data_IF_153397854889
#
_entry.id   IF_153397854889
#
_cell.length_a   1.000
_cell.length_b   1.000
_cell.length_c   1.000
_cell.angle_alpha   90.00
_cell.angle_beta   90.00
_cell.angle_gamma   90.00
#
_symmetry.space_group_name_H-M   'P 1'
#
loop_
_entity.id
_entity.type
_entity.pdbx_description
1 polymer ?
#
# COMPACT_ATOMS: atom_id res chain seq x y z
N UNK A 1 -23.65 19.70 -63.00
CA UNK A 1 -23.48 19.95 -61.47
C UNK A 1 -23.68 19.71 -59.99
N UNK A 2 -25.22 19.65 -60.25
CA UNK A 2 -26.31 19.33 -59.37
C UNK A 2 -25.41 18.00 -58.40
N UNK A 3 -25.24 16.62 -59.80
CA UNK A 3 -25.23 15.29 -59.10
C UNK A 3 -23.62 15.04 -58.38
N UNK A 4 -22.45 16.04 -58.86
CA UNK A 4 -21.18 15.88 -57.95
C UNK A 4 -20.90 16.47 -56.92
N UNK A 5 -21.74 17.82 -56.41
CA UNK A 5 -21.57 18.34 -55.10
C UNK A 5 -22.46 17.37 -53.77
N UNK A 6 -23.58 16.71 -54.42
CA UNK A 6 -24.45 15.58 -53.61
C UNK A 6 -23.23 14.44 -53.31
N UNK A 7 -22.31 14.13 -54.45
CA UNK A 7 -21.30 12.59 -53.79
C UNK A 7 -20.29 13.07 -53.53
N UNK A 8 -19.85 14.67 -53.30
CA UNK A 8 -18.90 15.21 -51.89
C UNK A 8 -19.16 14.95 -50.79
N UNK A 9 -20.38 15.64 -50.26
CA UNK A 9 -21.26 15.61 -48.68
C UNK A 9 -21.08 14.02 -48.21
N UNK A 10 -21.08 13.03 -49.46
CA UNK A 10 -20.92 11.33 -48.92
C UNK A 10 -20.15 10.94 -47.60
N UNK A 11 -18.79 11.36 -48.20
CA UNK A 11 -17.63 10.89 -47.34
C UNK A 11 -17.68 11.75 -46.19
N UNK A 12 -18.39 13.17 -46.20
CA UNK A 12 -18.19 13.79 -44.98
C UNK A 12 -18.98 13.46 -43.83
N UNK A 13 -20.42 13.18 -44.73
CA UNK A 13 -21.19 12.44 -43.56
C UNK A 13 -20.74 11.31 -42.97
N UNK A 14 -19.78 10.49 -44.03
CA UNK A 14 -19.45 8.89 -43.41
C UNK A 14 -17.97 9.45 -42.44
N UNK A 15 -17.54 10.40 -42.40
CA UNK A 15 -16.41 10.82 -41.41
C UNK A 15 -17.05 11.41 -40.09
N UNK A 16 -17.95 12.45 -40.38
CA UNK A 16 -18.52 12.68 -39.14
C UNK A 16 -19.37 11.38 -38.56
N UNK A 17 -20.14 10.33 -38.71
CA UNK A 17 -20.66 9.29 -38.25
C UNK A 17 -19.50 7.88 -37.44
N UNK A 18 -18.40 8.30 -38.21
CA UNK A 18 -17.01 7.06 -37.68
C UNK A 18 -16.78 8.53 -36.22
N UNK A 19 -16.54 9.55 -36.58
CA UNK A 19 -15.89 10.24 -35.92
C UNK A 19 -17.25 10.19 -34.14
N UNK A 20 -17.98 10.44 -34.24
CA UNK A 20 -18.92 10.07 -33.61
C UNK A 20 -19.40 8.63 -32.84
N UNK A 21 -18.83 7.67 -33.92
CA UNK A 21 -19.04 6.40 -33.36
C UNK A 21 -17.57 5.77 -32.32
N UNK A 22 -16.89 6.76 -32.69
CA UNK A 22 -15.45 6.59 -31.72
C UNK A 22 -15.33 7.56 -30.57
N UNK A 23 -15.93 7.85 -30.79
CA UNK A 23 -16.17 8.99 -29.33
C UNK A 23 -16.81 8.44 -28.62
N UNK A 24 -18.04 7.60 -28.78
CA UNK A 24 -19.14 7.08 -28.01
C UNK A 24 -18.46 5.89 -27.71
N UNK A 25 -17.43 4.97 -28.27
CA UNK A 25 -16.99 3.70 -28.08
C UNK A 25 -16.00 4.80 -26.84
N UNK A 26 -15.13 5.59 -26.90
CA UNK A 26 -13.96 5.87 -26.00
C UNK A 26 -14.90 6.20 -25.14
N UNK A 27 -15.93 6.48 -24.71
CA UNK A 27 -17.05 6.96 -23.67
C UNK A 27 -17.38 5.76 -23.60
N UNK A 28 -17.42 4.44 -23.58
CA UNK A 28 -17.99 3.00 -23.38
C UNK A 28 -16.87 2.60 -22.75
N UNK A 29 -15.66 2.64 -23.12
CA UNK A 29 -14.62 2.42 -22.73
C UNK A 29 -14.21 2.72 -21.26
N UNK A 30 -14.69 4.27 -21.25
CA UNK A 30 -14.23 4.62 -19.79
C UNK A 30 -15.46 4.09 -18.71
N UNK A 31 -16.75 4.09 -18.82
CA UNK A 31 -17.83 3.49 -18.48
C UNK A 31 -16.98 2.49 -17.94
N UNK A 32 -16.77 1.24 -18.90
CA UNK A 32 -16.00 -0.19 -18.28
C UNK A 32 -14.58 0.00 -17.35
N UNK A 33 -13.61 0.90 -17.82
CA UNK A 33 -12.41 1.20 -16.44
C UNK A 33 -13.59 1.67 -15.28
N UNK A 34 -14.38 2.56 -14.84
CA UNK A 34 -14.72 3.06 -13.82
C UNK A 34 -15.86 1.91 -13.22
N UNK A 35 -16.49 1.00 -13.84
CA UNK A 35 -16.55 -0.16 -13.61
C UNK A 35 -16.37 -1.31 -12.84
N UNK A 36 -14.72 -1.45 -13.79
CA UNK A 36 -13.57 -2.40 -13.26
C UNK A 36 -13.23 -1.49 -11.73
N UNK A 37 -12.53 -0.73 -11.56
CA UNK A 37 -12.21 -0.09 -10.34
C UNK A 37 -13.34 0.10 -8.98
N UNK A 38 -14.32 -0.06 -9.47
CA UNK A 38 -15.31 -0.24 -8.52
C UNK A 38 -15.35 -1.72 -7.68
N UNK A 39 -14.85 -2.69 -8.66
CA UNK A 39 -14.58 -3.77 -8.02
C UNK A 39 -13.31 -3.86 -7.10
N UNK A 40 -12.26 -3.35 -7.57
CA UNK A 40 -10.96 -3.26 -7.10
C UNK A 40 -11.85 -2.54 -5.43
N UNK A 41 -12.30 -1.46 -5.82
CA UNK A 41 -12.31 -0.85 -4.56
C UNK A 41 -13.08 -1.51 -3.17
N UNK A 42 -13.95 -2.05 -3.79
CA UNK A 42 -15.07 -3.30 -3.13
C UNK A 42 -13.84 -4.05 -2.57
N UNK A 43 -13.11 -5.17 -3.16
CA UNK A 43 -12.47 -5.80 -3.14
C UNK A 43 -11.17 -5.27 -1.83
N UNK A 44 -10.73 -4.23 -1.78
CA UNK A 44 -9.41 -3.56 -1.01
C UNK A 44 -10.57 -3.43 1.00
N UNK A 45 -11.67 -2.70 0.40
CA UNK A 45 -12.80 -2.65 1.18
C UNK A 45 -13.68 -3.40 2.13
N UNK A 46 -13.68 -4.37 1.41
CA UNK A 46 -14.06 -5.91 2.34
C UNK A 46 -12.97 -6.87 3.23
N UNK A 47 -11.93 -6.58 2.59
CA UNK A 47 -10.35 -7.14 3.21
C UNK A 47 -10.34 -6.03 4.64
N UNK A 48 -10.55 -4.64 4.39
CA UNK A 48 -10.19 -3.99 5.64
C UNK A 48 -11.48 -4.04 6.64
N UNK A 49 -12.65 -4.72 6.34
CA UNK A 49 -13.25 -4.91 7.46
C UNK A 49 -13.08 -6.36 8.37
N UNK A 50 -12.36 -7.14 7.54
CA UNK A 50 -12.64 -8.41 8.17
C UNK A 50 -11.62 -8.67 9.58
N UNK A 51 -12.16 -8.96 10.15
CA UNK A 51 -11.50 -9.49 11.96
C UNK A 51 -9.92 -10.27 11.77
N UNK A 52 -10.30 -11.03 11.01
CA UNK A 52 -9.21 -12.11 10.43
C UNK A 52 -8.28 -11.65 10.09
N UNK A 53 -8.17 -10.66 9.24
CA UNK A 53 -7.32 -9.37 8.69
C UNK A 53 -6.50 -8.75 9.74
N UNK A 54 -7.53 -8.44 10.70
CA UNK A 54 -6.78 -7.98 11.80
C UNK A 54 -5.88 -8.64 12.25
N UNK A 55 -6.40 -9.75 12.95
CA UNK A 55 -5.60 -10.26 13.41
C UNK A 55 -3.55 -10.60 12.98
N UNK A 56 -4.21 -10.54 11.54
CA UNK A 56 -3.05 -11.29 10.50
C UNK A 56 -1.94 -9.90 10.61
N UNK A 57 -2.32 -8.77 10.24
CA UNK A 57 -1.45 -7.42 10.81
C UNK A 57 -1.08 -7.44 11.87
N UNK A 58 -1.58 -7.34 12.96
CA UNK A 58 -1.46 -7.35 14.55
C UNK A 58 0.32 -8.37 14.57
N UNK A 59 -0.62 -9.62 13.92
CA UNK A 59 1.16 -10.66 14.06
C UNK A 59 2.21 -9.98 13.48
N UNK A 60 2.16 -9.58 12.14
CA UNK A 60 2.81 -9.35 11.13
C UNK A 60 3.83 -8.21 12.09
N UNK A 61 3.02 -7.42 12.74
CA UNK A 61 3.40 -6.25 13.19
C UNK A 61 4.42 -6.21 14.98
N UNK A 62 3.58 -7.58 15.64
CA UNK A 62 3.82 -7.49 16.58
C UNK A 62 4.74 -8.65 16.90
N UNK A 63 4.47 -9.41 16.15
CA UNK A 63 4.92 -10.93 16.86
C UNK A 63 6.01 -11.60 15.86
N UNK A 64 5.68 -11.62 14.38
CA UNK A 64 6.74 -12.11 13.44
C UNK A 64 8.01 -11.44 13.13
N UNK A 65 8.30 -10.53 14.41
CA UNK A 65 9.99 -10.19 14.33
C UNK A 65 10.46 -11.09 15.43
N UNK A 66 9.79 -11.67 16.61
CA UNK A 66 10.00 -12.26 17.62
C UNK A 66 10.42 -13.84 17.06
N UNK A 67 9.32 -14.18 16.46
CA UNK A 67 9.20 -15.71 15.88
C UNK A 67 9.75 -15.82 14.46
N UNK A 68 10.66 -14.10 14.06
CA UNK A 68 11.75 -14.60 13.42
C UNK A 68 13.11 -14.73 14.04
N UNK A 69 13.09 -14.55 15.03
CA UNK A 69 14.46 -15.06 15.86
C UNK A 69 14.95 -16.98 15.68
N UNK A 70 13.64 -17.37 15.97
CA UNK A 70 13.45 -18.78 15.90
C UNK A 70 13.87 -19.16 14.17
N UNK A 71 14.92 -20.20 14.85
CA UNK A 71 16.06 -20.66 13.63
C UNK A 71 14.89 -21.68 13.02
N UNK A 72 14.42 -23.06 13.56
CA UNK A 72 13.28 -23.80 13.51
C UNK A 72 12.52 -23.13 12.35
N UNK A 73 11.46 -21.74 12.82
CA UNK A 73 10.83 -20.93 12.16
C UNK A 73 10.91 -20.41 10.85
N UNK A 74 12.19 -20.12 10.83
CA UNK A 74 13.36 -19.38 9.36
C UNK A 74 13.61 -20.81 8.64
N UNK A 75 14.02 -21.86 9.06
CA UNK A 75 14.10 -22.62 8.54
C UNK A 75 12.40 -23.42 7.91
N UNK A 76 11.49 -23.75 8.15
CA UNK A 76 10.32 -24.08 7.32
C UNK A 76 9.90 -23.16 6.32
N UNK A 77 10.18 -21.59 6.51
CA UNK A 77 9.97 -20.95 5.23
C UNK A 77 10.42 -21.14 4.06
N UNK A 78 11.67 -21.96 4.00
CA UNK A 78 12.18 -22.63 2.70
C UNK A 78 11.64 -24.00 2.43
N UNK A 79 10.86 -24.80 3.12
CA UNK A 79 10.39 -25.90 2.91
C UNK A 79 9.17 -26.06 1.69
N UNK A 80 8.94 -26.97 0.86
CA UNK A 80 7.95 -26.90 0.00
C UNK A 80 7.15 -28.21 0.43
N UNK A 81 5.63 -27.96 0.44
CA UNK A 81 4.93 -26.86 0.49
C UNK A 81 5.30 -25.79 2.39
N UNK A 82 5.26 -24.60 2.22
CA UNK A 82 4.61 -24.45 3.26
C UNK A 82 3.47 -24.25 4.28
N UNK A 83 3.63 -24.29 5.73
CA UNK A 83 2.75 -24.76 6.04
C UNK A 83 1.61 -23.28 6.56
N UNK A 84 0.33 -22.91 5.72
CA UNK A 84 0.14 -21.42 6.01
C UNK A 84 -0.62 -21.57 7.31
N UNK A 85 -0.56 -22.46 8.48
CA UNK A 85 -0.85 -22.21 9.53
C UNK A 85 0.32 -21.86 10.26
N UNK A 86 1.10 -22.57 10.45
CA UNK A 86 2.86 -21.78 10.80
C UNK A 86 2.88 -20.18 10.41
N UNK A 87 2.96 -20.01 8.93
CA UNK A 87 3.52 -18.71 8.82
C UNK A 87 2.26 -18.16 7.62
N UNK A 88 1.55 -17.76 9.03
CA UNK A 88 0.04 -16.77 8.66
C UNK A 88 0.43 -15.68 8.13
N UNK A 89 2.01 -14.67 8.17
CA UNK A 89 2.76 -13.58 7.45
C UNK A 89 1.97 -13.75 6.08
N UNK A 90 2.56 -14.82 5.23
CA UNK A 90 2.36 -15.01 3.84
C UNK A 90 1.13 -14.33 2.98
N UNK A 91 -0.13 -15.08 3.92
CA UNK A 91 -1.50 -14.55 3.64
C UNK A 91 -1.22 -12.60 3.32
N UNK A 92 -0.32 -12.17 4.55
CA UNK A 92 -0.28 -10.33 4.12
C UNK A 92 0.62 -10.19 2.72
N UNK A 93 1.86 -10.93 2.84
CA UNK A 93 2.69 -10.94 1.55
C UNK A 93 1.94 -11.57 0.18
N UNK A 94 0.94 -12.40 0.69
CA UNK A 94 0.17 -12.75 -1.17
C UNK A 94 -0.98 -11.49 -1.65
N UNK A 95 -1.66 -10.84 0.27
CA UNK A 95 -2.73 -9.63 -0.08
C UNK A 95 -1.54 -8.80 -0.77
N UNK A 96 -0.85 -7.99 -0.36
CA UNK A 96 -0.06 -7.15 -0.99
C UNK A 96 1.06 -7.29 -2.68
N UNK A 97 0.69 -8.66 -2.62
CA UNK A 97 1.21 -9.30 -4.35
C UNK A 97 -0.02 -8.57 -4.54
N UNK A 98 -0.89 -9.01 -4.41
CA UNK A 98 -2.28 -9.06 -5.58
C UNK A 98 -2.59 -7.70 -5.97
N UNK A 99 -2.20 -6.62 -4.53
CA UNK A 99 -3.07 -5.18 -4.89
C UNK A 99 -1.65 -4.92 -5.73
N UNK A 100 -0.23 -4.97 -5.34
CA UNK A 100 0.64 -4.77 -6.18
C UNK A 100 0.23 -4.79 -7.50
N UNK A 101 -0.41 -5.78 -8.45
CA UNK A 101 -0.83 -6.58 -9.53
C UNK A 101 -1.81 -5.29 -10.12
N UNK A 102 -2.88 -5.54 -8.69
CA UNK A 102 -4.05 -4.63 -9.45
C UNK A 102 -3.92 -2.92 -10.13
N UNK A 103 -2.54 -2.58 -8.82
CA UNK A 103 -2.38 -1.09 -9.41
C UNK A 103 -1.25 -1.47 -10.49
N UNK A 104 -0.33 -1.83 -10.52
CA UNK A 104 0.86 -2.25 -11.53
C UNK A 104 -0.05 -2.51 -13.27
N UNK A 105 -1.30 -2.66 -13.11
CA UNK A 105 -2.39 -3.24 -14.21
C UNK A 105 -3.61 -2.11 -14.56
N UNK A 106 -3.24 -0.94 -13.53
CA UNK A 106 -4.68 -0.20 -13.49
C UNK A 106 -5.90 -0.52 -12.80
N UNK A 107 -6.16 -1.47 -12.74
CA UNK A 107 -7.42 -1.69 -11.87
C UNK A 107 -7.79 -0.64 -10.86
N UNK A 108 -6.49 -0.37 -9.87
CA UNK A 108 -6.77 0.38 -9.00
C UNK A 108 -6.19 1.51 -9.25
N UNK A 109 -6.46 2.76 -9.02
CA UNK A 109 -5.26 4.18 -9.50
C UNK A 109 -4.35 4.04 -8.43
N UNK A 110 -3.26 4.02 -8.80
CA UNK A 110 -2.60 3.85 -8.04
C UNK A 110 -2.12 5.27 -7.00
N UNK A 111 -2.57 6.92 -7.49
CA UNK A 111 -2.42 7.64 -6.54
C UNK A 111 -3.94 8.15 -5.53
N UNK A 112 -4.92 7.19 -5.82
CA UNK A 112 -5.93 7.43 -5.01
C UNK A 112 -5.41 6.13 -3.95
N UNK A 113 -5.14 5.13 -4.41
CA UNK A 113 -4.20 4.44 -3.44
C UNK A 113 -3.47 4.46 -1.85
N UNK A 114 -2.35 5.19 -3.21
CA UNK A 114 -1.10 5.49 -2.10
C UNK A 114 -1.33 6.79 -1.58
N UNK A 115 -2.23 7.74 -1.76
CA UNK A 115 -2.85 8.81 -0.84
C UNK A 115 -3.54 8.34 0.79
N UNK A 116 -3.52 7.20 0.55
CA UNK A 116 -4.26 6.71 1.99
C UNK A 116 -3.16 5.45 2.51
N UNK A 117 -2.72 4.59 1.61
CA UNK A 117 -2.02 3.31 2.59
C UNK A 117 -0.46 3.23 2.34
N UNK A 118 -0.11 4.72 1.91
CA UNK A 118 1.55 4.34 1.51
C UNK A 118 2.38 4.17 2.77
N UNK A 119 2.26 4.62 3.64
CA UNK A 119 2.91 4.69 4.69
C UNK A 119 2.51 2.94 5.67
N UNK A 120 1.35 1.92 5.23
CA UNK A 120 1.13 1.42 5.92
C UNK A 120 1.55 0.16 4.61
N UNK A 121 2.08 0.30 3.59
CA UNK A 121 2.73 -0.56 2.69
C UNK A 121 4.23 -0.35 2.35
N UNK A 122 5.12 0.97 3.17
CA UNK A 122 6.15 0.85 3.57
C UNK A 122 5.88 -0.17 5.26
N UNK A 123 5.48 0.34 6.07
CA UNK A 123 5.67 -0.69 7.29
C UNK A 123 5.61 -2.16 6.97
N UNK A 124 4.60 -2.54 6.13
CA UNK A 124 4.43 -3.72 6.03
C UNK A 124 5.25 -4.80 5.38
N UNK A 125 6.21 -3.80 4.44
CA UNK A 125 7.28 -4.40 3.20
C UNK A 125 8.47 -4.62 4.51
N UNK A 126 8.69 -3.48 5.16
CA UNK A 126 10.05 -3.71 6.16
C UNK A 126 10.05 -4.36 7.11
N UNK A 127 8.42 -4.97 7.79
CA UNK A 127 8.53 -5.85 8.17
C UNK A 127 9.03 -7.41 7.97
N UNK A 128 7.91 -7.66 6.41
CA UNK A 128 7.70 -8.93 5.60
C UNK A 128 9.49 -8.98 5.18
N UNK A 129 10.26 -8.05 4.48
CA UNK A 129 11.31 -8.40 3.70
C UNK A 129 12.14 -9.26 4.31
N UNK A 130 12.63 -9.52 5.74
CA UNK A 130 13.33 -10.55 6.22
C UNK A 130 12.51 -12.14 5.73
N UNK A 131 11.09 -12.39 5.89
CA UNK A 131 10.53 -13.47 5.26
C UNK A 131 10.82 -13.59 3.69
N UNK A 132 10.48 -12.47 2.93
CA UNK A 132 10.84 -12.62 1.46
C UNK A 132 12.12 -12.72 1.33
N UNK A 133 13.05 -12.32 1.81
CA UNK A 133 14.38 -12.61 2.17
C UNK A 133 14.91 -14.23 2.27
N UNK A 134 14.38 -14.66 3.07
CA UNK A 134 14.78 -16.01 2.81
C UNK A 134 13.82 -16.81 1.86
N UNK A 135 13.01 -16.42 1.52
CA UNK A 135 11.96 -17.46 0.57
C UNK A 135 12.93 -16.83 -0.57
N UNK A 136 13.25 -16.29 -1.22
CA UNK A 136 13.94 -15.65 -2.71
C UNK A 136 14.67 -16.27 -2.68
N UNK A 137 15.95 -16.86 -1.19
CA UNK A 137 17.15 -17.79 -1.59
C UNK A 137 16.84 -19.01 -1.99
N UNK A 138 15.69 -19.96 -1.74
CA UNK A 138 15.40 -21.32 -1.74
C UNK A 138 14.29 -21.23 -3.12
N UNK A 139 13.92 -20.56 -3.02
CA UNK A 139 12.90 -20.40 -4.44
C UNK A 139 13.30 -19.70 -5.74
N UNK A 140 13.23 -18.85 -5.72
CA UNK A 140 13.48 -17.45 -7.06
C UNK A 140 13.75 -15.89 -6.35
N UNK A 141 14.15 -15.17 -7.36
CA UNK A 141 14.32 -13.94 -6.73
C UNK A 141 13.05 -13.23 -6.99
N UNK A 142 12.43 -13.50 -8.26
CA UNK A 142 11.08 -12.81 -8.60
C UNK A 142 9.89 -12.64 -7.64
N UNK A 143 9.81 -13.70 -6.39
CA UNK A 143 8.86 -13.53 -5.69
C UNK A 143 8.45 -12.34 -5.18
N UNK A 144 7.34 -12.54 -5.00
CA UNK A 144 6.60 -11.07 -4.63
C UNK A 144 6.96 -10.06 -5.34
N UNK A 145 7.75 -10.06 -6.59
CA UNK A 145 7.46 -8.85 -7.52
C UNK A 145 6.70 -7.59 -7.71
N UNK A 146 5.10 -8.14 -7.30
CA UNK A 146 4.00 -6.85 -7.36
C UNK A 146 4.16 -6.33 -6.02
N UNK A 147 4.19 -6.80 -5.44
CA UNK A 147 4.67 -6.31 -3.79
C UNK A 147 5.74 -5.46 -3.30
N UNK A 148 6.85 -6.30 -4.08
CA UNK A 148 7.93 -4.85 -4.50
C UNK A 148 7.64 -3.66 -5.28
N UNK A 149 7.18 -4.04 -6.03
CA UNK A 149 6.54 -2.58 -6.90
C UNK A 149 5.66 -1.42 -6.36
N UNK A 150 4.95 -2.36 -5.84
CA UNK A 150 4.00 -1.49 -4.86
C UNK A 150 4.53 -0.66 -3.43
N UNK A 151 5.61 -0.89 -3.15
CA UNK A 151 6.77 -0.70 -1.92
C UNK A 151 7.30 0.33 -2.86
N UNK A 152 8.03 0.24 -4.05
CA UNK A 152 8.74 1.28 -4.68
C UNK A 152 7.65 2.08 -5.29
N UNK A 153 6.68 1.85 -5.54
CA UNK A 153 5.75 3.39 -5.33
C UNK A 153 5.17 4.12 -4.64
N UNK A 154 5.23 3.46 -3.27
CA UNK A 154 4.52 4.21 -2.10
C UNK A 154 6.06 4.93 -1.41
N UNK A 155 7.09 4.22 -1.54
CA UNK A 155 8.38 5.39 -1.36
C UNK A 155 8.43 6.58 -2.27
N UNK A 156 8.56 6.32 -3.78
CA UNK A 156 8.40 7.04 -4.33
C UNK A 156 6.82 8.41 -4.46
N UNK A 157 5.92 7.80 -3.64
CA UNK A 157 4.62 8.74 -2.85
C UNK A 157 5.27 9.36 -2.20
N UNK A 158 5.69 8.90 -0.70
CA UNK A 158 6.21 9.29 0.49
C UNK A 158 7.11 10.95 0.04
N UNK A 159 8.21 10.30 -0.68
CA UNK A 159 9.17 10.97 -1.28
C UNK A 159 8.73 12.86 -2.05
N UNK A 160 7.71 11.89 -2.69
CA UNK A 160 6.80 13.67 -3.47
C UNK A 160 5.71 14.36 -2.84
N UNK A 161 5.58 13.41 -1.52
CA UNK A 161 4.30 14.25 -1.05
C UNK A 161 4.61 14.22 1.13
N UNK A 162 6.04 15.05 0.81
CA UNK A 162 6.88 14.65 2.02
C UNK A 162 5.92 15.65 2.98
N UNK A 163 5.09 16.43 3.40
CA UNK A 163 4.69 17.62 3.50
C UNK A 163 2.95 16.83 3.30
N UNK A 164 2.62 15.65 3.13
CA UNK A 164 1.05 15.39 2.73
C UNK A 164 0.64 15.90 1.04
N UNK A 165 -0.62 15.22 1.17
CA UNK A 165 -1.17 15.78 -0.42
C UNK A 165 -2.44 16.56 0.33
N UNK A 166 -2.38 17.06 1.27
CA UNK A 166 -3.50 17.89 1.16
C UNK A 166 -4.26 19.08 0.35
N UNK A 167 -5.12 19.08 0.01
CA UNK A 167 -6.04 20.18 -0.98
C UNK A 167 -5.40 21.79 -0.77
N UNK A 168 -4.19 22.24 -0.80
CA UNK A 168 -3.81 23.46 -1.32
C UNK A 168 -4.81 24.67 -0.93
N UNK A 169 -6.44 24.59 -1.47
CA UNK A 169 -6.99 25.70 -1.35
C UNK A 169 -8.48 25.25 -0.13
N UNK A 170 -8.03 24.20 0.69
CA UNK A 170 -9.18 23.76 1.76
C UNK A 170 -7.87 24.28 3.40
N UNK A 171 -8.94 25.59 4.22
CA UNK A 171 -8.36 25.74 5.61
C UNK A 171 -8.46 24.35 6.24
N UNK A 172 -6.54 23.97 6.73
CA UNK A 172 -6.72 23.04 7.84
C UNK A 172 -7.55 23.48 9.00
N UNK A 173 -8.81 22.42 10.15
CA UNK A 173 -8.74 22.66 10.95
C UNK A 173 -7.56 22.44 12.35
N UNK A 174 -7.01 23.44 12.92
CA UNK A 174 -6.50 23.42 14.12
C UNK A 174 -6.93 22.73 15.11
N UNK A 175 -5.97 21.48 14.85
CA UNK A 175 -6.15 20.46 16.73
C UNK A 175 -5.72 20.94 17.52
N UNK A 176 -6.50 20.96 18.79
CA UNK A 176 -6.03 21.35 19.97
C UNK A 176 -5.68 20.02 20.71
N UNK A 177 -4.13 20.35 21.14
CA UNK A 177 -3.37 19.15 21.94
C UNK A 177 -3.59 19.44 23.34
N UNK A 178 -4.72 19.08 23.67
CA UNK A 178 -4.78 19.24 25.69
C UNK A 178 -3.92 18.33 26.64
N UNK A 179 -3.20 17.07 25.44
CA UNK A 179 -2.22 16.50 26.76
C UNK A 179 -0.79 17.29 26.69
N UNK A 180 -0.64 17.81 25.57
CA UNK A 180 0.77 18.41 25.21
C UNK A 180 1.44 18.98 26.88
N UNK A 181 0.93 19.38 27.52
CA UNK A 181 1.76 20.02 28.32
C UNK A 181 1.86 18.44 29.23
N UNK A 182 1.28 18.19 29.53
CA UNK A 182 0.84 16.32 30.61
C UNK A 182 2.19 15.93 30.94
N UNK A 183 2.22 15.42 29.20
CA UNK A 183 3.23 14.59 28.23
C UNK A 183 4.71 14.79 28.04
N UNK A 184 5.11 16.35 28.48
CA UNK A 184 6.30 16.70 28.32
C UNK A 184 7.12 17.05 29.95
N UNK A 185 5.57 17.11 30.85
CA UNK A 185 6.25 16.86 31.87
C UNK A 185 7.01 15.79 32.66
N UNK A 186 6.49 14.20 32.21
CA UNK A 186 6.38 13.22 32.51
C UNK A 186 8.00 12.50 31.30
N UNK A 187 8.14 12.68 30.42
CA UNK A 187 9.06 12.78 29.71
C UNK A 187 10.61 13.23 30.50
N UNK A 188 10.34 14.66 31.30
CA UNK A 188 11.77 15.07 31.62
C UNK A 188 12.28 14.41 33.19
N UNK A 189 10.84 13.80 33.98
CA UNK A 189 11.22 12.91 34.85
C UNK A 189 11.76 11.18 34.82
N UNK A 190 11.54 10.74 33.84
CA UNK A 190 12.52 9.79 33.57
C UNK A 190 13.84 10.21 32.77
N UNK A 191 14.40 11.58 32.19
CA UNK A 191 15.67 11.53 32.10
C UNK A 191 16.54 12.21 33.18
N UNK A 192 16.17 11.89 34.68
CA UNK A 192 17.04 12.48 36.24
C UNK A 192 18.07 11.33 36.11
N UNK A 193 19.29 11.45 35.79
CA UNK A 193 19.98 10.55 36.46
C UNK A 193 20.23 10.13 37.81
N UNK A 194 19.69 8.83 38.37
CA UNK A 194 19.85 8.39 39.81
C UNK A 194 21.38 8.65 40.18
N UNK A 195 21.19 10.03 40.62
CA UNK A 195 22.77 10.52 41.55
C UNK A 195 22.83 9.01 42.55
N UNK A 196 24.12 8.41 41.88
CA UNK A 196 24.76 7.38 42.78
C UNK A 196 25.57 7.75 44.23
N UNK A 197 24.96 7.62 44.95
CA UNK A 197 25.40 8.19 46.60
C UNK A 197 26.84 7.83 46.61
N UNK A 198 27.54 8.89 47.05
CA UNK A 198 28.68 9.29 47.16
C UNK A 198 29.33 8.27 48.02
N UNK A 199 30.30 7.04 47.81
CA UNK A 199 30.96 6.46 48.75
C UNK A 199 31.62 7.63 49.82
N UNK A 200 31.47 7.13 51.14
CA UNK A 200 32.55 7.79 52.25
C UNK A 200 33.45 7.29 52.60
N UNK A 201 34.75 7.82 52.77
CA UNK A 201 36.05 7.16 52.57
C UNK A 201 36.08 7.25 53.82
N UNK A 202 36.31 5.41 54.37
CA UNK A 202 36.78 5.23 55.70
C UNK A 202 38.17 5.12 55.89
N UNK A 203 38.10 5.77 57.01
CA UNK A 203 40.02 5.58 57.38
C UNK A 203 40.53 4.70 58.17
#
# INVERSE_FOLDING_TARGET
MLLQSLNALVPIATLVVITAAAFAAVVQLRHLRASNQLSGLLTILHYSQDPEEQKLRDYVLNDLQTRLQDADFRRSLTQRPVDPRVHMELKVCDFFEQIGNYVKRGLIDESSYLDTACDFVDTMWTKLEPVIAIMRRSRDETLYDNFEYLEARARLWIARHSRGNYPRNTPRIAVRDNWLAADSTESRSAEEPETLPARTPST
#
